data_IF_567212226295
#
_entry.id   IF_567212226295
#
_cell.length_a   1.000
_cell.length_b   1.000
_cell.length_c   1.000
_cell.angle_alpha   90.00
_cell.angle_beta   90.00
_cell.angle_gamma   90.00
#
_symmetry.space_group_name_H-M   'P 1'
#
loop_
_entity.id
_entity.type
_entity.pdbx_description
1 polymer ?
#
# COMPACT_ATOMS: atom_id res chain seq x y z
N UNK A 1 -35.57 -5.10 32.52
CA UNK A 1 -34.82 -5.44 30.80
C UNK A 1 -34.59 -3.85 30.75
N UNK A 2 -33.64 -3.10 31.25
CA UNK A 2 -33.28 -2.09 31.04
C UNK A 2 -31.47 -1.74 30.97
N UNK A 3 -31.12 -3.21 31.31
CA UNK A 3 -29.50 -3.06 30.78
C UNK A 3 -29.38 -3.75 29.60
N UNK A 4 -30.07 -4.29 28.73
CA UNK A 4 -30.10 -5.28 27.95
C UNK A 4 -29.92 -4.11 26.50
N UNK A 5 -30.10 -3.22 26.59
CA UNK A 5 -29.66 -2.40 25.37
C UNK A 5 -28.61 -1.72 25.53
N UNK A 6 -28.13 -1.13 26.70
CA UNK A 6 -26.22 -0.80 26.88
C UNK A 6 -25.53 -1.96 26.38
N UNK A 7 -26.07 -3.51 27.13
CA UNK A 7 -24.92 -4.69 26.99
C UNK A 7 -24.68 -4.47 25.25
N UNK A 8 -26.03 -4.84 24.56
CA UNK A 8 -26.24 -4.79 22.87
C UNK A 8 -25.44 -4.18 22.25
N UNK A 9 -25.05 -2.21 22.57
CA UNK A 9 -24.42 -1.43 22.62
C UNK A 9 -23.08 -1.53 22.55
N UNK A 10 -22.87 -1.82 24.03
CA UNK A 10 -21.22 -2.83 24.22
C UNK A 10 -20.34 -3.53 23.59
N UNK A 11 -21.25 -4.44 23.34
CA UNK A 11 -20.81 -5.88 22.59
C UNK A 11 -20.44 -5.46 21.25
N UNK A 12 -21.23 -4.91 20.39
CA UNK A 12 -21.11 -4.05 19.14
C UNK A 12 -19.85 -3.15 19.08
N UNK A 13 -19.23 -2.44 19.98
CA UNK A 13 -17.67 -1.60 19.51
C UNK A 13 -16.94 -2.80 19.56
N UNK A 14 -16.75 -3.96 20.90
CA UNK A 14 -15.31 -4.62 20.90
C UNK A 14 -15.13 -5.34 19.41
N UNK A 15 -15.70 -5.32 18.64
CA UNK A 15 -15.31 -5.71 16.77
C UNK A 15 -14.39 -4.56 16.31
N UNK A 16 -14.39 -3.54 16.79
CA UNK A 16 -13.30 -2.47 15.77
C UNK A 16 -12.38 -2.50 15.47
N UNK A 17 -11.55 -3.32 15.74
CA UNK A 17 -10.37 -3.59 16.01
C UNK A 17 -10.10 -4.82 14.94
N UNK A 18 -9.49 -4.11 13.47
CA UNK A 18 -9.33 -4.94 12.38
C UNK A 18 -7.70 -4.56 12.15
N UNK A 19 -7.01 -5.79 12.44
CA UNK A 19 -5.74 -5.65 12.46
C UNK A 19 -5.58 -5.86 10.77
N UNK A 20 -4.70 -4.76 9.94
CA UNK A 20 -4.43 -4.66 8.70
C UNK A 20 -2.73 -5.67 8.47
N UNK A 21 -2.97 -6.64 7.76
CA UNK A 21 -1.88 -7.35 7.88
C UNK A 21 -0.34 -6.80 7.15
N UNK A 22 0.88 -6.56 7.29
CA UNK A 22 1.90 -6.03 7.13
C UNK A 22 1.66 -5.94 5.23
N UNK A 23 2.32 -4.64 4.05
CA UNK A 23 1.71 -5.09 3.38
C UNK A 23 3.44 -6.06 2.86
N UNK A 24 3.01 -6.90 1.60
CA UNK A 24 3.79 -7.45 0.72
C UNK A 24 5.19 -6.57 0.45
N UNK A 25 6.48 -6.86 0.84
CA UNK A 25 7.68 -6.72 0.65
C UNK A 25 8.87 -7.33 -0.46
N UNK A 26 9.68 -6.59 -0.99
CA UNK A 26 10.34 -8.20 -1.73
C UNK A 26 10.32 -7.75 -2.99
N UNK A 27 10.21 -8.51 -4.23
CA UNK A 27 10.11 -8.37 -5.94
C UNK A 27 9.35 -9.51 -5.73
N UNK A 28 8.98 -9.71 -7.32
CA UNK A 28 7.65 -10.46 -7.67
C UNK A 28 6.39 -9.79 -8.92
N UNK A 29 5.89 -10.49 -9.48
CA UNK A 29 4.89 -10.69 -10.57
C UNK A 29 3.43 -10.33 -9.54
N UNK A 30 3.19 -10.99 -8.53
CA UNK A 30 2.05 -10.44 -7.80
C UNK A 30 1.88 -9.57 -5.92
N UNK A 31 2.79 -8.65 -6.21
CA UNK A 31 2.65 -7.84 -5.23
C UNK A 31 1.32 -6.99 -5.42
N UNK A 32 0.50 -6.88 -4.56
CA UNK A 32 -0.81 -6.38 -4.03
C UNK A 32 -0.13 -4.29 -4.29
N UNK A 33 -1.02 -4.07 -4.61
CA UNK A 33 -0.93 -2.01 -4.24
C UNK A 33 -1.54 -2.18 -3.30
N UNK A 34 -0.74 -1.27 -2.62
CA UNK A 34 -1.68 -0.93 -1.29
C UNK A 34 -1.64 0.84 -1.16
N UNK A 35 -2.75 1.23 -0.38
CA UNK A 35 -2.92 2.61 -0.18
C UNK A 35 -1.98 3.79 -0.65
N UNK A 36 -1.63 4.61 -1.41
CA UNK A 36 -0.59 5.32 -1.98
C UNK A 36 0.22 5.04 -3.49
N UNK A 37 0.24 3.39 -3.71
CA UNK A 37 0.46 2.97 -4.88
C UNK A 37 -0.21 3.78 -6.48
N UNK A 38 0.30 3.46 -7.25
CA UNK A 38 0.00 4.13 -8.39
C UNK A 38 -1.23 3.47 -8.87
N UNK A 39 -0.99 1.90 -8.88
CA UNK A 39 -2.15 1.15 -9.35
C UNK A 39 -3.01 0.84 -8.09
N UNK A 40 -3.22 1.21 -7.09
CA UNK A 40 -4.29 1.08 -5.92
C UNK A 40 -5.54 1.87 -6.61
N UNK A 41 -6.63 0.69 -6.16
CA UNK A 41 -7.84 0.83 -7.06
C UNK A 41 -8.25 0.49 -8.22
N UNK A 42 -6.95 0.39 -8.97
CA UNK A 42 -7.03 -0.54 -10.56
C UNK A 42 -5.77 0.58 -11.14
N UNK A 43 -5.67 0.56 -12.67
CA UNK A 43 -4.38 1.06 -13.50
C UNK A 43 -5.24 2.81 -13.55
N UNK A 44 -3.83 3.81 -13.84
CA UNK A 44 -4.40 4.80 -14.01
C UNK A 44 -4.91 5.25 -15.24
N UNK A 45 -6.20 6.18 -15.34
CA UNK A 45 -6.78 6.28 -16.86
C UNK A 45 -5.20 6.78 -17.76
N UNK A 46 -4.70 7.67 -16.96
CA UNK A 46 -3.53 8.42 -18.17
C UNK A 46 -2.08 7.16 -18.56
N UNK A 47 -1.88 7.37 -19.95
CA UNK A 47 -1.06 5.86 -20.32
C UNK A 47 0.62 6.88 -20.27
N UNK A 48 1.47 6.20 -20.29
CA UNK A 48 2.69 6.78 -20.45
C UNK A 48 3.42 6.51 -22.21
N UNK A 49 2.66 7.25 -22.78
CA UNK A 49 2.36 6.88 -24.30
C UNK A 49 4.22 7.17 -24.84
N UNK A 50 5.23 7.95 -24.04
CA UNK A 50 6.38 8.50 -24.52
C UNK A 50 7.18 7.31 -24.31
N UNK A 51 7.56 6.72 -23.06
CA UNK A 51 8.22 5.51 -22.51
C UNK A 51 8.41 4.34 -23.11
N UNK A 52 9.13 4.14 -24.02
CA UNK A 52 9.01 2.60 -23.83
C UNK A 52 8.59 1.29 -23.30
N UNK A 53 7.76 0.80 -24.02
CA UNK A 53 7.24 -0.69 -23.40
C UNK A 53 8.53 -1.63 -22.34
N UNK A 54 8.54 -1.86 -21.26
CA UNK A 54 9.63 -2.35 -20.30
C UNK A 54 10.42 -1.19 -19.59
N UNK A 55 9.71 -0.21 -19.96
CA UNK A 55 10.80 1.05 -18.85
C UNK A 55 10.20 1.09 -17.63
N UNK A 56 11.07 1.21 -16.63
CA UNK A 56 11.00 1.46 -15.22
C UNK A 56 10.53 2.68 -14.77
N UNK A 57 9.49 2.86 -13.81
CA UNK A 57 8.88 4.06 -13.05
C UNK A 57 8.67 3.59 -11.67
N UNK A 58 9.65 4.18 -11.27
CA UNK A 58 9.63 4.38 -10.14
C UNK A 58 8.96 5.17 -8.96
N UNK A 59 8.62 4.70 -8.26
CA UNK A 59 7.64 5.72 -6.73
C UNK A 59 7.47 5.58 -5.97
N UNK A 60 7.81 6.74 -5.26
CA UNK A 60 7.51 6.97 -3.75
C UNK A 60 6.86 8.01 -2.94
N UNK A 61 6.20 7.04 -1.48
CA UNK A 61 5.42 7.48 -0.82
C UNK A 61 5.23 7.15 0.36
N UNK A 62 4.31 8.18 1.50
CA UNK A 62 4.41 7.89 2.85
C UNK A 62 3.31 6.79 3.17
N UNK A 63 3.38 5.71 4.03
CA UNK A 63 1.91 4.86 4.18
C UNK A 63 1.33 5.80 5.28
N UNK A 64 0.17 5.47 5.38
CA UNK A 64 -0.31 5.38 6.56
C UNK A 64 -0.31 5.96 7.85
N UNK A 65 1.17 4.50 8.12
CA UNK A 65 2.10 4.74 9.35
C UNK A 65 3.05 5.83 9.12
N UNK A 66 3.24 6.51 8.40
CA UNK A 66 4.29 7.19 7.88
C UNK A 66 5.69 6.88 7.51
N UNK A 67 5.57 5.43 6.82
CA UNK A 67 6.44 4.87 5.93
C UNK A 67 6.69 5.19 5.27
N UNK A 68 8.14 5.20 4.69
CA UNK A 68 8.17 5.70 3.34
C UNK A 68 8.61 4.54 2.66
N UNK A 69 7.63 4.61 1.44
CA UNK A 69 7.55 3.16 0.63
C UNK A 69 8.12 3.42 -0.68
N UNK A 70 9.47 2.95 -1.43
CA UNK A 70 9.39 2.78 -2.71
C UNK A 70 8.91 1.78 -3.48
N UNK A 71 8.34 1.66 -4.39
CA UNK A 71 7.88 1.32 -5.45
C UNK A 71 8.80 0.98 -6.67
N UNK A 72 8.63 0.04 -7.57
CA UNK A 72 9.29 -0.19 -8.88
C UNK A 72 7.67 -0.81 -10.08
N UNK A 73 7.65 -0.24 -10.54
CA UNK A 73 6.57 -0.53 -11.92
C UNK A 73 6.97 -0.93 -12.84
N UNK A 74 6.98 -1.47 -13.45
CA UNK A 74 7.35 -1.84 -15.20
C UNK A 74 6.13 -1.20 -16.23
N UNK A 75 6.90 -0.84 -17.24
CA UNK A 75 5.46 -0.56 -18.22
C UNK A 75 5.03 -1.42 -18.85
N UNK A 76 3.83 -2.16 -19.01
CA UNK A 76 3.39 -3.29 -20.34
C UNK A 76 2.58 -3.15 -21.61
N UNK A 77 3.17 -4.28 -22.19
CA UNK A 77 2.83 -3.77 -23.59
C UNK A 77 1.03 -3.24 -23.76
N UNK A 78 0.63 -3.12 -23.12
CA UNK A 78 -0.59 -2.69 -23.03
C UNK A 78 -0.62 -1.45 -22.63
N UNK A 79 0.18 -1.02 -22.21
CA UNK A 79 0.59 0.34 -21.52
C UNK A 79 0.33 0.68 -19.93
N UNK A 80 -0.14 -0.49 -19.43
CA UNK A 80 -0.60 -0.49 -17.92
C UNK A 80 0.95 -0.65 -16.87
N UNK A 81 0.67 -0.29 -15.86
CA UNK A 81 1.79 -0.59 -14.59
C UNK A 81 1.51 -1.84 -14.26
N UNK A 82 2.94 -2.74 -13.86
CA UNK A 82 2.69 -4.23 -13.06
C UNK A 82 3.59 -3.16 -12.70
N UNK A 83 3.21 -3.45 -10.55
CA UNK A 83 3.90 -3.56 -9.61
C UNK A 83 4.86 -4.39 -9.79
N UNK A 84 6.01 -4.21 -9.54
CA UNK A 84 7.92 -5.36 -9.64
C UNK A 84 8.08 -5.94 -8.19
N UNK A 85 8.28 -4.06 -7.61
CA UNK A 85 9.06 -4.57 -6.09
C UNK A 85 8.72 -3.39 -5.57
N UNK A 86 8.37 -3.62 -4.26
CA UNK A 86 8.27 -2.82 -2.94
C UNK A 86 9.20 -2.95 -1.96
N UNK A 87 10.26 -1.67 -1.28
CA UNK A 87 10.36 -1.61 -0.20
C UNK A 87 10.11 -0.99 0.90
N UNK A 88 9.65 -1.11 1.92
CA UNK A 88 9.52 -0.21 3.27
C UNK A 88 10.56 0.05 3.84
N UNK A 89 10.51 1.34 4.24
CA UNK A 89 11.76 2.45 5.13
C UNK A 89 11.02 2.29 6.30
N UNK A 90 11.01 1.29 7.89
CA UNK A 90 10.25 1.28 8.96
C UNK A 90 11.29 2.06 10.05
N UNK A 91 12.60 3.33 9.34
CA UNK A 91 13.09 3.58 10.66
C UNK A 91 13.07 3.38 11.70
N UNK A 92 13.94 2.04 12.00
CA UNK A 92 13.13 2.02 13.63
C UNK A 92 14.57 2.37 14.62
N UNK A 93 15.67 3.52 13.72
CA UNK A 93 16.68 3.72 14.38
C UNK A 93 16.81 5.19 14.22
N UNK A 94 15.93 5.87 13.60
CA UNK A 94 16.19 7.20 13.20
C UNK A 94 16.74 8.17 14.53
N UNK A 95 16.62 8.02 15.70
CA UNK A 95 16.23 8.67 16.91
C UNK A 95 17.62 8.26 17.71
N UNK A 96 18.47 7.21 16.83
CA UNK A 96 19.92 7.11 17.92
C UNK A 96 21.12 7.90 18.04
N UNK A 97 20.83 8.83 16.90
CA UNK A 97 21.82 9.62 16.65
C UNK A 97 21.77 11.51 16.89
N UNK A 98 21.10 11.69 18.00
CA UNK A 98 21.14 13.41 18.37
C UNK A 98 21.75 12.95 19.57
#
# INVERSE_FOLDING_TARGET
>A
MKHVLPALLAALLLGACTATPPPSVGYGRYLEPIPGSITYGGQPRTKLTKAPVGSIVPHQFFDNFGHRVYETYVIEPDRSLRLVGRRIDYDIFGDMDD
#
